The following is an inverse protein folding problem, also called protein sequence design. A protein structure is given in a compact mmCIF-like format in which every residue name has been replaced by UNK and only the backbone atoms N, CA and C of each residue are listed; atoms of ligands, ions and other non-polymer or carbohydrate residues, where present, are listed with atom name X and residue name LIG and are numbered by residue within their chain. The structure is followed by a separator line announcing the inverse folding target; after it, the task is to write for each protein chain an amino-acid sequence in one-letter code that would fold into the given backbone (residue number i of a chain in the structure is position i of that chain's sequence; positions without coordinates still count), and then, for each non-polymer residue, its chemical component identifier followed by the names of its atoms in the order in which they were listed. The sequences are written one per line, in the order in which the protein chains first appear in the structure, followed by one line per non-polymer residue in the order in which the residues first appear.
data_IF_336980132874
#
_entry.id   IF_336980132874
#
_cell.length_a   1.000
_cell.length_b   1.000
_cell.length_c   1.000
_cell.angle_alpha   90.00
_cell.angle_beta   90.00
_cell.angle_gamma   90.00
#
_symmetry.space_group_name_H-M   'P 1'
#
loop_
_entity.id
_entity.type
_entity.pdbx_description
1 polymer ?
#
# COMPACT_ATOMS: atom_id res chain seq x y z
N UNK A 1 -8.79 10.91 24.06
CA UNK A 1 -7.99 11.64 23.02
C UNK A 1 -6.50 11.53 23.19
N UNK A 2 -6.22 11.14 23.94
CA UNK A 2 -4.56 11.66 23.92
C UNK A 2 -4.06 9.84 23.35
N UNK A 3 -4.84 8.91 23.97
CA UNK A 3 -3.74 7.83 23.11
C UNK A 3 -4.11 7.19 21.65
N UNK A 4 -5.50 7.25 21.25
CA UNK A 4 -5.86 7.35 19.70
C UNK A 4 -4.99 7.72 18.65
N UNK A 5 -4.62 9.51 18.98
CA UNK A 5 -3.98 10.57 18.54
C UNK A 5 -2.45 10.13 18.53
N UNK A 6 -2.33 9.66 19.61
CA UNK A 6 -0.55 8.98 19.50
C UNK A 6 -0.28 7.82 18.89
N UNK A 7 -1.77 6.85 18.74
CA UNK A 7 -1.01 5.55 18.31
C UNK A 7 -1.45 6.35 16.75
N UNK A 8 -2.25 6.74 15.84
CA UNK A 8 -2.45 7.54 14.62
C UNK A 8 -0.80 8.01 14.30
N UNK A 9 -0.53 8.78 15.23
CA UNK A 9 0.84 9.11 14.76
C UNK A 9 1.67 8.36 14.85
N UNK A 10 2.39 7.73 15.43
CA UNK A 10 3.10 6.69 15.49
C UNK A 10 3.11 5.49 14.43
N UNK A 11 1.78 5.24 14.43
CA UNK A 11 1.48 3.84 12.75
C UNK A 11 2.34 4.67 11.72
N UNK A 12 1.21 6.18 11.44
CA UNK A 12 2.27 6.78 10.22
C UNK A 12 3.74 7.09 9.98
N UNK A 13 4.39 7.22 11.33
CA UNK A 13 5.86 7.11 11.27
C UNK A 13 6.23 5.57 10.46
N UNK A 14 5.61 4.72 11.48
CA UNK A 14 6.22 3.65 11.21
C UNK A 14 5.77 2.98 9.25
N UNK A 15 4.56 2.96 9.10
CA UNK A 15 4.25 2.74 7.78
C UNK A 15 4.55 3.93 6.91
N UNK A 16 5.11 5.13 6.56
CA UNK A 16 5.79 5.93 5.65
C UNK A 16 7.18 5.68 6.04
N UNK A 17 8.02 5.33 6.78
CA UNK A 17 9.21 5.06 6.95
C UNK A 17 9.08 3.72 6.11
N UNK A 18 8.61 2.97 6.59
CA UNK A 18 8.55 1.66 5.30
C UNK A 18 8.38 1.35 3.90
N UNK A 19 7.18 2.61 3.80
CA UNK A 19 6.49 2.88 2.49
C UNK A 19 8.08 3.63 1.75
N UNK A 20 8.61 4.50 2.23
CA UNK A 20 9.97 4.96 1.79
C UNK A 20 11.18 4.33 1.64
N UNK A 21 11.71 3.56 2.48
CA UNK A 21 12.58 2.90 2.34
C UNK A 21 12.64 1.41 1.53
N UNK A 22 11.19 0.98 1.27
CA UNK A 22 11.08 -0.02 0.53
C UNK A 22 10.15 -0.21 -0.92
N UNK A 23 9.55 1.08 -0.78
CA UNK A 23 8.76 1.19 -2.00
C UNK A 23 7.10 1.02 -1.40
N UNK A 24 6.59 0.47 -1.08
CA UNK A 24 5.39 -0.55 -0.52
C UNK A 24 5.48 -0.45 1.03
N UNK A 25 4.07 -1.35 1.51
CA UNK A 25 4.15 -1.66 2.75
C UNK A 25 3.02 -0.68 4.11
N UNK A 26 2.82 0.96 2.91
CA UNK A 26 2.06 1.50 3.91
C UNK A 26 0.89 0.80 4.72
N UNK A 27 0.11 0.27 3.38
CA UNK A 27 -0.94 0.08 3.87
C UNK A 27 -1.30 -1.37 4.69
N UNK A 28 -0.18 -2.43 4.42
CA UNK A 28 0.00 -3.62 4.95
C UNK A 28 0.63 -3.53 6.78
N UNK A 29 1.60 -2.22 7.28
CA UNK A 29 1.80 -1.70 8.36
C UNK A 29 0.56 -1.04 9.17
N UNK A 30 0.13 -0.34 8.55
CA UNK A 30 -1.47 0.38 9.15
C UNK A 30 -2.80 -0.39 9.55
N UNK A 31 -2.92 -1.28 8.33
CA UNK A 31 -4.14 -1.92 8.55
C UNK A 31 -4.26 -3.03 9.51
N UNK A 32 -2.65 -3.61 9.80
CA UNK A 32 -2.94 -4.88 11.15
C UNK A 32 -3.05 -3.67 12.08
N UNK A 33 -3.66 -2.71 12.48
CA UNK A 33 -3.79 -1.81 13.70
C UNK A 33 -5.30 -0.69 14.11
N UNK A 34 -5.03 -0.21 12.18
CA UNK A 34 -6.44 0.75 11.97
C UNK A 34 -7.27 0.02 12.21
N UNK A 35 -7.90 -0.68 12.03
CA UNK A 35 -9.63 -1.30 11.97
C UNK A 35 -9.61 -1.47 13.41
N UNK A 36 -9.08 -1.78 13.91
CA UNK A 36 -9.44 -1.83 15.99
C UNK A 36 -9.77 -0.60 16.28
N UNK A 37 -9.13 0.55 15.95
CA UNK A 37 -9.13 1.97 16.38
C UNK A 37 -9.92 2.81 15.59
N UNK A 38 -10.64 2.43 14.12
CA UNK A 38 -11.97 3.48 13.72
C UNK A 38 -13.25 2.59 13.56
N UNK A 39 -13.88 3.48 13.97
CA UNK A 39 -15.51 3.06 13.78
C UNK A 39 -15.80 2.57 12.53
N UNK A 40 -15.50 2.20 11.58
CA UNK A 40 -16.09 1.31 10.63
C UNK A 40 -14.48 0.36 10.06
N UNK A 41 -14.64 -0.31 8.86
CA UNK A 41 -13.84 -0.83 8.23
C UNK A 41 -13.35 0.43 6.64
N UNK A 42 -14.32 0.80 6.33
CA UNK A 42 -14.45 1.88 5.62
C UNK A 42 -13.43 2.73 6.08
N UNK A 43 -13.56 3.55 6.97
CA UNK A 43 -13.15 4.84 6.96
C UNK A 43 -11.69 3.92 7.80
N UNK A 44 -11.03 2.95 8.23
CA UNK A 44 -9.64 2.66 8.32
C UNK A 44 -8.88 2.56 6.91
N UNK A 45 -9.89 2.26 6.09
CA UNK A 45 -9.46 2.05 4.51
C UNK A 45 -9.45 3.40 4.13
N UNK A 46 -10.29 4.12 4.12
CA UNK A 46 -10.10 5.93 3.62
C UNK A 46 -9.00 6.58 4.68
N UNK A 47 -8.70 6.10 5.85
CA UNK A 47 -7.64 7.29 6.43
C UNK A 47 -6.56 6.65 6.12
N UNK A 48 -6.33 5.33 5.99
CA UNK A 48 -4.82 4.64 4.90
C UNK A 48 -4.43 5.49 3.81
N UNK A 49 -5.34 4.72 3.01
CA UNK A 49 -5.59 6.06 1.61
C UNK A 49 -5.01 7.21 1.76
N UNK A 50 -5.36 8.37 2.13
CA UNK A 50 -5.29 9.43 2.53
C UNK A 50 -3.59 9.71 2.97
N UNK A 51 -3.49 9.09 3.92
CA UNK A 51 -2.28 8.94 4.56
C UNK A 51 -0.77 8.68 3.71
N UNK A 52 -1.63 7.26 2.53
CA UNK A 52 -0.50 6.74 1.42
C UNK A 52 -0.32 7.92 0.13
N UNK A 53 -1.53 8.85 0.08
CA UNK A 53 -1.61 9.89 -1.03
C UNK A 53 -0.47 10.46 -0.35
N UNK A 54 -0.29 10.86 0.52
CA UNK A 54 0.64 12.34 1.19
C UNK A 54 1.99 11.76 1.42
N UNK A 55 2.21 10.55 1.79
CA UNK A 55 3.57 9.99 1.69
C UNK A 55 4.14 9.34 -0.03
N UNK A 56 2.81 9.21 -1.21
CA UNK A 56 3.36 8.72 -2.01
C UNK A 56 3.64 10.03 -3.10
N UNK A 57 2.59 11.27 -2.76
CA UNK A 57 3.06 12.47 -3.37
C UNK A 57 3.96 12.95 -2.72
N UNK A 58 5.20 12.73 -2.14
CA UNK A 58 5.88 13.38 -1.58
C UNK A 58 7.16 12.69 -2.56
N UNK A 59 7.09 11.52 -2.35
CA UNK A 59 8.30 10.50 -3.40
C UNK A 59 8.23 10.79 -4.64
N UNK A 60 7.00 10.58 -5.59
CA UNK A 60 6.80 11.44 -6.79
C UNK A 60 7.39 12.35 -6.91
N UNK A 61 6.63 13.54 -6.51
CA UNK A 61 7.54 14.69 -7.12
C UNK A 61 9.23 14.87 -7.12
N UNK A 62 9.82 14.18 -5.66
CA UNK A 62 10.94 14.19 -6.47
C UNK A 62 12.19 12.76 -7.49
N UNK A 63 11.11 11.76 -7.68
CA UNK A 63 11.43 10.98 -8.79
C UNK A 63 10.56 10.99 -9.79
N UNK A 64 10.12 11.80 -9.97
CA UNK A 64 9.16 11.91 -11.29
C UNK A 64 9.78 11.76 -12.53
N UNK A 65 11.34 12.22 -12.57
CA UNK A 65 11.74 12.02 -14.11
C UNK A 65 12.09 10.36 -13.99
N UNK A 66 11.90 9.73 -13.38
CA UNK A 66 12.10 8.16 -13.70
C UNK A 66 10.72 7.45 -14.26
N UNK A 67 9.63 8.13 -14.32
CA UNK A 67 7.93 7.58 -14.56
C UNK A 67 8.32 6.94 -15.47
N UNK A 68 8.19 5.99 -16.36
CA UNK A 68 7.64 5.11 -17.64
C UNK A 68 6.20 5.55 -18.22
N UNK A 69 5.34 6.11 -18.24
CA UNK A 69 3.93 6.24 -18.47
C UNK A 69 3.20 5.38 -19.11
N UNK A 70 3.99 4.39 -20.45
CA UNK A 70 3.84 3.59 -21.25
C UNK A 70 3.66 2.01 -20.83
N UNK A 71 4.58 2.43 -19.54
CA UNK A 71 4.63 0.95 -18.69
C UNK A 71 3.55 0.68 -17.93
N UNK A 72 3.23 2.30 -16.89
CA UNK A 72 2.39 2.49 -16.04
C UNK A 72 0.74 1.91 -16.63
N UNK A 73 0.47 2.84 -17.75
CA UNK A 73 -1.05 2.74 -18.08
C UNK A 73 -1.55 0.86 -18.32
N UNK A 74 -1.33 0.53 -18.58
CA UNK A 74 -1.65 -0.99 -18.49
C UNK A 74 -2.01 -1.70 -16.81
N UNK A 75 -1.14 -1.71 -16.15
CA UNK A 75 -1.27 -2.15 -14.88
C UNK A 75 -2.15 -1.25 -14.43
N UNK A 76 -2.42 0.40 -14.35
CA UNK A 76 -2.95 1.02 -13.55
C UNK A 76 -4.57 1.37 -13.60
N UNK A 77 -4.88 1.11 -15.18
CA UNK A 77 -6.18 0.91 -15.97
C UNK A 77 -7.07 -0.06 -15.15
N UNK A 78 -6.12 -1.12 -15.25
CA UNK A 78 -6.84 -2.98 -14.80
C UNK A 78 -7.07 -2.68 -13.18
N UNK A 79 -6.43 -1.97 -12.37
CA UNK A 79 -6.25 -1.69 -10.90
C UNK A 79 -7.65 -0.70 -10.65
N UNK A 80 -7.58 0.14 -11.64
CA UNK A 80 -8.48 1.42 -11.55
C UNK A 80 -10.12 0.69 -11.15
N UNK A 81 -9.74 -0.08 -12.25
CA UNK A 81 -11.40 -0.31 -12.78
C UNK A 81 -11.93 -1.49 -11.73
N UNK A 82 -11.28 -2.33 -10.93
CA UNK A 82 -10.91 -3.80 -10.06
C UNK A 82 -10.87 -2.93 -8.81
N UNK A 83 -9.86 -2.23 -8.46
CA UNK A 83 -10.50 -1.63 -7.23
C UNK A 83 -11.76 -0.99 -7.06
N UNK A 84 -12.33 -0.41 -7.78
CA UNK A 84 -13.87 0.29 -7.73
C UNK A 84 -14.54 -0.70 -7.84
N UNK A 85 -14.69 -1.47 -8.66
CA UNK A 85 -15.44 -3.14 -8.26
C UNK A 85 -15.62 -3.23 -7.10
N UNK A 86 -14.53 -3.58 -6.48
CA UNK A 86 -14.21 -4.28 -5.11
C UNK A 86 -14.43 -3.12 -4.19
N UNK A 87 -14.69 -1.66 -4.09
CA UNK A 87 -14.69 -0.86 -3.04
C UNK A 87 -16.25 -0.76 -2.90
N UNK A 88 -17.08 -1.01 -4.19
CA UNK A 88 -18.34 -1.09 -4.71
C UNK A 88 -19.18 -2.81 -3.71
N UNK A 89 -18.41 -3.32 -3.88
CA UNK A 89 -18.93 -5.04 -3.13
C UNK A 89 -18.83 -4.64 -1.54
N UNK A 90 -17.46 -4.17 -1.47
CA UNK A 90 -17.10 -4.17 0.46
C UNK A 90 -18.32 -3.11 1.04
N UNK A 91 -19.05 -2.04 0.54
CA UNK A 91 -20.51 -1.75 1.23
C UNK A 91 -21.37 -2.56 1.61
N UNK A 92 -21.35 -3.80 0.96
CA UNK A 92 -22.34 -4.95 1.16
C UNK A 92 -21.91 -5.78 1.83
N UNK A 93 -20.71 -5.49 2.69
CA UNK A 93 -20.24 -6.79 2.90
C UNK A 93 -20.46 -6.39 4.80
N UNK A 94 -20.47 -7.27 5.56
CA UNK A 94 -20.63 -6.11 6.92
C UNK A 94 -18.79 -6.68 7.36
N UNK A 95 -18.91 -5.46 8.18
CA UNK A 95 -17.45 -5.48 8.72
C UNK A 95 -16.82 -6.67 9.67
N UNK A 96 -17.27 -7.58 10.22
CA UNK A 96 -16.49 -8.45 10.69
C UNK A 96 -16.27 -9.18 10.00
N UNK A 97 -16.94 -9.74 8.43
CA UNK A 97 -16.66 -10.60 7.76
C UNK A 97 -15.62 -10.02 6.74
N UNK A 98 -14.95 -8.54 6.55
CA UNK A 98 -14.04 -7.99 6.08
C UNK A 98 -12.99 -8.23 6.55
N UNK A 99 -12.55 -8.12 7.81
CA UNK A 99 -11.69 -8.56 9.22
C UNK A 99 -11.48 -9.93 9.30
N UNK A 100 -12.30 -10.93 9.28
CA UNK A 100 -11.60 -12.40 8.90
C UNK A 100 -11.21 -12.41 7.27
N UNK A 101 -11.87 -11.90 6.45
CA UNK A 101 -11.17 -12.14 5.20
C UNK A 101 -9.78 -11.45 5.08
N UNK A 102 -10.07 -10.27 5.43
CA UNK A 102 -8.39 -9.79 5.76
C UNK A 102 -7.45 -10.33 6.32
N UNK A 103 -7.71 -11.39 7.58
CA UNK A 103 -6.87 -12.12 8.06
C UNK A 103 -6.43 -12.96 7.29
N UNK A 104 -7.49 -13.93 6.73
CA UNK A 104 -7.29 -14.71 5.81
C UNK A 104 -5.99 -14.36 4.29
N UNK A 105 -6.15 -13.08 3.87
CA UNK A 105 -5.83 -12.65 2.94
C UNK A 105 -4.50 -12.37 3.40
N UNK A 106 -4.24 -11.68 4.50
CA UNK A 106 -2.85 -11.60 5.09
C UNK A 106 -2.16 -12.86 5.22
N UNK A 107 -2.75 -13.59 5.87
CA UNK A 107 -1.95 -15.06 5.83
C UNK A 107 -1.43 -15.54 4.16
N UNK A 108 -2.22 -15.77 3.49
CA UNK A 108 -2.08 -15.99 2.13
C UNK A 108 -1.14 -15.19 1.58
N UNK A 109 -0.97 -14.24 1.57
CA UNK A 109 -0.03 -13.65 1.06
C UNK A 109 1.01 -13.48 1.72
N UNK A 110 1.49 -14.04 3.12
CA UNK A 110 2.69 -14.13 4.06
C UNK A 110 3.14 -15.44 3.54
N UNK A 111 2.28 -16.45 3.68
CA UNK A 111 2.63 -17.76 2.75
C UNK A 111 3.06 -17.47 1.53
N UNK A 112 2.73 -17.20 0.59
CA UNK A 112 3.08 -16.69 -0.78
C UNK A 112 4.48 -15.71 -0.75
N UNK A 113 4.45 -14.45 0.10
CA UNK A 113 5.44 -14.13 -0.57
C UNK A 113 7.04 -14.97 0.63
N UNK A 114 6.41 -15.53 1.72
CA UNK A 114 7.79 -16.59 2.37
C UNK A 114 8.14 -17.48 1.42
N UNK A 115 7.33 -18.25 0.05
CA UNK A 115 7.55 -19.29 0.13
C UNK A 115 7.96 -18.98 -1.88
N UNK A 116 7.71 -18.03 -2.26
CA UNK A 116 7.94 -17.52 -3.44
C UNK A 116 8.46 -16.28 -3.94
N UNK A 117 8.55 -15.26 -3.15
CA UNK A 117 9.11 -13.80 -3.80
C UNK A 117 10.42 -13.75 -4.34
N UNK A 118 11.34 -15.06 -3.83
CA UNK A 118 12.93 -15.20 -4.73
C UNK A 118 12.90 -16.07 -5.90
N UNK A 119 11.67 -16.74 -5.48
CA UNK A 119 12.08 -17.86 -7.00
C UNK A 119 10.86 -16.94 -8.31
N UNK A 120 10.05 -16.65 -8.01
CA UNK A 120 9.30 -16.36 -9.26
C UNK A 120 9.63 -14.97 -10.21
N UNK A 121 10.44 -15.33 -11.54
CA UNK A 121 10.40 -14.42 -12.04
C UNK A 121 9.57 -14.33 -12.85
N UNK A 122 8.63 -12.97 -13.29
CA UNK A 122 7.51 -12.41 -14.00
C UNK A 122 7.76 -12.15 -15.42
N UNK A 123 7.31 -12.81 -16.23
CA UNK A 123 7.95 -12.02 -17.46
C UNK A 123 7.13 -10.61 -18.15
N UNK A 124 7.65 -9.45 -18.42
CA UNK A 124 7.14 -8.05 -18.17
C UNK A 124 6.02 -8.01 -19.87
N UNK A 125 5.08 -9.17 -19.70
CA UNK A 125 3.96 -8.99 -20.33
C UNK A 125 3.07 -8.25 -20.02
N UNK A 126 2.21 -7.77 -21.69
CA UNK A 126 0.64 -7.07 -21.22
C UNK A 126 0.13 -8.00 -20.21
N UNK A 127 -0.42 -9.23 -20.34
CA UNK A 127 -1.01 -10.04 -19.66
C UNK A 127 -0.34 -10.42 -18.37
N UNK A 128 0.80 -10.35 -17.71
CA UNK A 128 1.25 -10.08 -16.59
C UNK A 128 0.90 -9.06 -15.77
N UNK A 129 1.18 -7.38 -16.36
CA UNK A 129 0.74 -6.60 -15.80
C UNK A 129 -0.92 -6.65 -15.84
N UNK A 130 -1.30 -7.38 -16.39
CA UNK A 130 -3.23 -6.96 -16.31
C UNK A 130 -3.74 -7.89 -14.79
N UNK A 131 -3.13 -9.23 -15.47
CA UNK A 131 -2.96 -9.71 -13.64
C UNK A 131 -2.73 -9.51 -12.56
N UNK A 132 -1.43 -8.60 -12.22
CA UNK A 132 -0.70 -7.75 -11.24
C UNK A 132 -1.88 -6.67 -10.69
N UNK A 133 -2.29 -6.33 -11.91
CA UNK A 133 -3.44 -4.78 -11.56
C UNK A 133 -4.88 -5.57 -10.77
N UNK A 134 -5.05 -6.34 -11.57
CA UNK A 134 -6.04 -7.34 -11.27
C UNK A 134 -6.13 -7.29 -9.38
N UNK A 135 -5.29 -8.44 -9.29
CA UNK A 135 -4.88 -8.71 -8.04
C UNK A 135 -4.91 -7.73 -6.96
N UNK A 136 -3.90 -6.86 -7.40
CA UNK A 136 -3.88 -5.42 -6.86
C UNK A 136 -4.71 -4.74 -6.42
N UNK A 137 -5.61 -4.36 -7.51
CA UNK A 137 -6.70 -3.47 -7.04
C UNK A 137 -7.73 -4.49 -6.48
N UNK A 138 -8.02 -5.85 -6.56
CA UNK A 138 -9.17 -6.58 -5.45
C UNK A 138 -8.69 -6.21 -3.79
N UNK A 139 -7.02 -6.34 -3.72
CA UNK A 139 -6.41 -5.98 -2.87
C UNK A 139 -6.15 -4.95 -2.36
N UNK A 140 -5.96 -3.97 -2.66
CA UNK A 140 -6.90 -2.76 -2.81
C UNK A 140 -7.85 -1.98 -2.24
N UNK A 141 -8.96 -2.36 -3.49
CA UNK A 141 -10.47 -2.27 -2.92
C UNK A 141 -10.74 -2.98 -1.69
N UNK A 142 -10.85 -3.86 -1.37
CA UNK A 142 -11.45 -4.47 -0.09
C UNK A 142 -10.30 -3.86 1.14
N UNK A 143 -9.04 -4.02 1.02
CA UNK A 143 -8.21 -3.99 2.13
C UNK A 143 -7.03 -3.28 2.41
N UNK A 144 -7.79 -2.07 1.34
CA UNK A 144 -6.60 -0.70 1.38
C UNK A 144 -4.89 -1.15 1.09
N UNK A 145 -5.00 -2.43 0.87
CA UNK A 145 -3.66 -3.09 0.97
C UNK A 145 -3.24 -3.48 -1.01
N UNK A 146 -2.75 -2.53 -1.99
CA UNK A 146 -2.34 -2.50 -3.36
C UNK A 146 -1.21 -3.39 -3.55
N UNK A 147 -0.24 -2.90 -2.82
CA UNK A 147 1.35 -3.05 -2.83
C UNK A 147 1.91 -4.77 -3.80
N UNK A 148 1.46 -5.78 -2.63
CA UNK A 148 2.16 -6.58 -2.79
C UNK A 148 2.53 -7.48 -4.67
N UNK A 149 1.32 -7.49 -5.22
CA UNK A 149 1.24 -7.84 -6.54
C UNK A 149 2.21 -7.26 -7.73
N UNK A 150 1.57 -5.32 -7.27
CA UNK A 150 2.25 -4.44 -7.98
C UNK A 150 3.99 -4.69 -8.09
N UNK A 151 3.81 -4.60 -6.68
CA UNK A 151 5.79 -4.32 -6.36
C UNK A 151 5.93 -5.59 -6.55
N UNK A 152 5.76 -7.18 -7.18
CA UNK A 152 6.66 -8.05 -7.46
C UNK A 152 6.66 -8.06 -9.58
N UNK A 153 5.64 -7.30 -9.85
CA UNK A 153 5.79 -6.98 -11.21
C UNK A 153 7.11 -5.82 -11.28
N UNK A 154 6.95 -4.74 -10.68
CA UNK A 154 8.08 -3.57 -10.42
C UNK A 154 8.93 -3.75 -10.50
N UNK A 155 9.90 -4.47 -9.08
CA UNK A 155 11.00 -4.79 -8.99
C UNK A 155 11.99 -5.73 -9.70
N UNK A 156 10.92 -6.33 -10.90
CA UNK A 156 11.75 -7.24 -11.62
C UNK A 156 11.74 -6.41 -13.13
N UNK A 157 10.73 -5.95 -13.24
CA UNK A 157 10.32 -4.91 -14.58
C UNK A 157 10.91 -3.58 -14.71
N UNK A 158 11.81 -2.83 -13.41
CA UNK A 158 12.05 -1.47 -13.34
C UNK A 158 13.95 -2.16 -13.44
N UNK A 159 14.72 -1.51 -14.25
CA UNK A 159 16.12 -1.54 -14.16
C UNK A 159 16.99 -1.34 -12.87
N UNK A 160 16.52 0.14 -12.13
CA UNK A 160 17.24 0.38 -10.92
C UNK A 160 15.89 0.28 -9.61
N UNK A 161 16.35 1.26 -8.72
CA UNK A 161 15.27 1.53 -7.43
C UNK A 161 15.06 2.54 -7.51
N UNK A 162 15.61 3.52 -8.49
CA UNK A 162 14.76 4.72 -8.45
C UNK A 162 13.57 4.87 -9.39
N UNK A 163 14.07 3.77 -10.58
CA UNK A 163 12.77 3.32 -11.32
C UNK A 163 11.93 2.67 -10.65
N UNK A 164 11.95 1.77 -10.08
CA UNK A 164 11.20 0.98 -9.11
C UNK A 164 10.48 1.76 -8.36
N UNK A 165 10.97 2.75 -7.47
CA UNK A 165 10.53 3.48 -6.48
C UNK A 165 9.11 4.77 -7.43
N UNK A 166 10.00 5.07 -8.67
CA UNK A 166 8.74 6.07 -8.98
C UNK A 166 7.77 5.34 -9.67
N UNK A 167 7.77 4.39 -10.28
CA UNK A 167 6.55 3.65 -10.83
C UNK A 167 5.63 3.35 -9.88
N UNK A 168 6.13 2.49 -8.59
CA UNK A 168 5.32 2.12 -7.44
C UNK A 168 4.58 2.90 -7.08
N UNK A 169 5.57 4.15 -6.62
CA UNK A 169 4.79 5.52 -5.79
C UNK A 169 3.94 6.15 -7.15
N UNK A 170 4.30 6.30 -7.89
CA UNK A 170 3.17 7.14 -9.24
C UNK A 170 1.59 6.10 -9.01
N UNK A 171 2.49 5.03 -9.41
CA UNK A 171 1.18 3.61 -9.18
C UNK A 171 -0.25 4.05 -7.87
N UNK A 172 0.77 4.09 -6.57
CA UNK A 172 0.18 4.19 -5.63
C UNK A 172 -0.86 5.34 -5.17
N UNK A 173 0.27 6.53 -5.71
CA UNK A 173 -0.38 7.82 -5.63
C UNK A 173 -2.04 8.24 -6.47
N UNK A 174 -2.06 7.68 -8.23
CA UNK A 174 -3.30 7.31 -8.84
C UNK A 174 -4.50 6.59 -7.97
N UNK A 175 -3.69 5.05 -7.69
CA UNK A 175 -4.47 4.25 -7.44
C UNK A 175 -5.32 4.70 -5.97
N UNK A 176 -4.33 5.52 -4.98
CA UNK A 176 -4.88 5.85 -3.50
C UNK A 176 -5.89 6.66 -4.12
N UNK A 177 -5.82 7.88 -4.66
CA UNK A 177 -6.48 9.11 -5.27
C UNK A 177 -7.88 8.47 -5.72
N UNK A 178 -7.82 7.57 -6.53
CA UNK A 178 -9.03 7.28 -6.90
C UNK A 178 -10.06 6.72 -5.99
N UNK A 179 -9.34 5.49 -5.24
CA UNK A 179 -9.75 4.44 -4.53
C UNK A 179 -10.46 5.17 -3.09
N UNK A 180 -9.74 6.54 -2.54
CA UNK A 180 -10.09 7.61 -1.62
C UNK A 180 -11.20 8.27 -2.54
N UNK A 181 -11.60 8.81 -3.97
CA UNK A 181 -12.81 9.47 -3.99
C UNK A 181 -14.14 8.19 -4.16
N UNK A 182 -14.06 7.32 -4.53
CA UNK A 182 -14.78 5.76 -4.88
C UNK A 182 -14.90 5.76 -2.67
N UNK A 183 -14.26 5.77 -2.84
CA UNK A 183 -14.60 5.47 -0.88
C UNK A 183 -15.54 6.62 -0.04
N UNK A 184 -14.82 7.74 -0.44
CA UNK A 184 -15.79 9.30 -0.42
C UNK A 184 -17.60 8.78 -1.22
N UNK A 185 -17.50 8.90 -1.97
CA UNK A 185 -19.05 8.62 -2.50
C UNK A 185 -19.54 7.40 -1.96
N UNK A 186 -19.10 6.59 -1.39
CA UNK A 186 -19.86 5.82 -1.02
C UNK A 186 -19.94 6.04 1.23
N UNK A 187 -19.50 7.19 1.43
CA UNK A 187 -19.90 7.65 2.48
C UNK A 187 -18.70 7.53 4.02
N UNK A 188 -17.68 6.93 3.01
CA UNK A 188 -16.75 6.36 4.67
C UNK A 188 -15.45 7.95 4.77
N UNK A 189 -15.85 8.72 3.69
CA UNK A 189 -14.74 10.19 4.40
C UNK A 189 -15.75 10.82 5.09
N UNK A 190 -15.37 10.68 6.58
CA UNK A 190 -15.73 11.17 7.24
C UNK A 190 -15.35 12.49 8.44
N UNK A 191 -15.88 13.05 9.28
CA UNK A 191 -15.36 13.76 9.85
C UNK A 191 -14.22 13.49 10.94
N UNK A 192 -14.34 12.09 11.20
CA UNK A 192 -13.35 11.84 12.07
C UNK A 192 -12.28 11.13 11.29
N UNK A 193 -12.23 10.48 9.77
CA UNK A 193 -10.89 10.54 9.22
C UNK A 193 -9.80 11.42 8.94
N UNK A 194 -11.13 12.70 8.56
CA UNK A 194 -10.43 14.18 8.30
C UNK A 194 -9.35 14.44 9.73
N UNK A 195 -9.92 14.56 10.91
CA UNK A 195 -9.11 15.30 12.06
C UNK A 195 -8.23 14.11 11.93
N UNK A 196 -8.44 12.64 12.24
CA UNK A 196 -7.23 11.52 11.95
C UNK A 196 -6.00 11.73 11.12
N UNK A 197 -6.28 12.37 10.00
CA UNK A 197 -5.48 12.49 8.99
C UNK A 197 -4.77 13.05 9.45
N UNK A 198 -5.10 14.52 9.86
CA UNK A 198 -4.79 15.86 10.06
C UNK A 198 -3.20 15.54 11.68
N UNK A 199 -3.76 14.54 12.12
CA UNK A 199 -2.63 14.03 13.49
C UNK A 199 -1.71 13.09 12.82
N UNK A 200 -1.99 12.41 11.30
CA UNK A 200 -1.61 11.07 11.33
C UNK A 200 -0.06 12.42 10.03
N UNK A 201 -0.19 13.20 10.16
CA UNK A 201 0.30 13.80 8.33
C UNK A 201 1.55 14.16 9.26
N UNK A 202 1.42 14.79 10.69
CA UNK A 202 2.90 14.83 11.64
C UNK A 202 3.98 13.93 10.96
N UNK A 203 3.17 12.76 11.20
CA UNK A 203 3.97 11.46 11.97
C UNK A 203 4.42 10.99 9.81
N UNK A 204 3.77 11.33 8.98
CA UNK A 204 4.37 10.67 7.68
C UNK A 204 4.95 11.73 7.36
N UNK A 205 5.31 12.86 7.98
CA UNK A 205 6.61 14.09 7.29
C UNK A 205 7.63 12.89 7.89
N UNK A 206 8.18 13.05 9.36
CA UNK A 206 8.87 12.40 9.96
C UNK A 206 8.90 10.75 9.07
N UNK A 207 8.29 9.96 8.91
CA UNK A 207 8.49 8.42 8.35
C UNK A 207 9.56 8.67 7.10
N UNK A 208 8.17 9.63 6.47
CA UNK A 208 9.07 9.99 4.80
C UNK A 208 10.16 10.33 5.11
N UNK A 209 10.81 11.30 5.64
CA UNK A 209 12.19 12.26 5.48
C UNK A 209 13.18 10.83 6.36
N UNK A 210 12.89 10.48 7.47
CA UNK A 210 13.47 9.18 7.69
C UNK A 210 13.91 7.90 7.03
N UNK A 211 12.72 7.59 5.99
CA UNK A 211 13.31 6.59 5.15
C UNK A 211 13.66 7.17 4.05
N UNK A 212 13.45 8.04 3.31
CA UNK A 212 14.23 8.64 2.00
C UNK A 212 15.62 8.86 2.44
N UNK A 213 16.57 8.85 4.21
CA UNK A 213 17.32 8.92 4.45
C UNK A 213 17.92 7.23 4.34
N UNK A 214 17.62 6.85 4.61
CA UNK A 214 17.92 5.25 4.49
C UNK A 214 17.85 4.81 2.84
N UNK A 215 16.82 5.29 2.71
CA UNK A 215 17.07 4.77 1.30
C UNK A 215 17.94 4.86 0.42
N UNK A 216 18.39 6.59 0.32
CA UNK A 216 19.58 6.72 -0.52
C UNK A 216 21.26 5.99 -0.05
N UNK A 217 21.19 5.56 0.94
CA UNK A 217 22.34 5.07 1.46
C UNK A 217 22.65 3.24 1.19
N UNK A 218 20.99 2.65 0.78
CA UNK A 218 21.08 1.14 0.01
C UNK A 218 21.67 0.90 -1.34
N UNK A 219 22.59 0.37 -1.34
CA UNK A 219 23.00 -0.59 -2.72
C UNK A 219 21.57 -0.89 -3.86
N UNK A 220 22.01 -1.06 -4.95
CA UNK A 220 20.25 -1.38 -5.47
C UNK A 220 20.21 -3.17 -5.50
N UNK A 221 21.42 -3.18 -5.29
CA UNK A 221 21.65 -5.22 -4.72
C UNK A 221 21.05 -5.60 -3.41
N UNK A 222 20.95 -4.90 -2.52
CA UNK A 222 20.81 -4.79 -1.26
C UNK A 222 19.32 -4.73 -1.08
N UNK A 223 18.87 -3.53 -1.55
CA UNK A 223 17.83 -2.76 -1.94
C UNK A 223 16.31 -4.46 -2.24
N UNK A 224 16.59 -4.86 -3.39
CA UNK A 224 15.66 -5.99 -3.66
C UNK A 224 15.69 -6.93 -2.25
N UNK A 225 16.79 -7.43 -1.75
CA UNK A 225 16.65 -7.86 -0.17
C UNK A 225 15.76 -7.75 0.40
N UNK A 226 16.08 -6.34 0.92
CA UNK A 226 15.35 -5.93 1.75
C UNK A 226 14.01 -6.05 1.27
N UNK A 227 13.28 -5.45 0.26
CA UNK A 227 12.21 -5.80 0.02
C UNK A 227 11.58 -7.20 0.11
N UNK A 228 12.40 -8.27 -0.38
CA UNK A 228 11.64 -9.32 -0.12
C UNK A 228 11.71 -9.57 1.40
N UNK A 229 12.24 -9.85 2.36
CA UNK A 229 12.94 -9.62 3.44
C UNK A 229 11.38 -9.06 4.11
N UNK A 230 11.02 -7.53 4.29
CA UNK A 230 10.36 -6.96 4.47
C UNK A 230 8.89 -7.89 3.98
N UNK A 231 8.63 -8.20 3.10
CA UNK A 231 7.42 -9.05 2.82
C UNK A 231 7.43 -10.45 3.41
N UNK A 232 8.61 -11.11 3.78
CA UNK A 232 8.70 -12.49 4.42
C UNK A 232 8.13 -12.10 5.86
N UNK A 233 8.81 -11.12 5.97
CA UNK A 233 8.78 -10.68 8.03
C UNK A 233 7.15 -10.47 8.32
N UNK A 234 6.60 -8.97 7.18
CA UNK A 234 5.54 -8.54 7.43
C UNK A 234 4.15 -9.95 7.46
N UNK A 235 4.48 -11.11 6.28
CA UNK A 235 4.08 -12.16 6.36
C UNK A 235 3.83 -13.01 7.56
N UNK A 236 5.50 -13.24 8.66
CA UNK A 236 5.39 -13.87 9.63
C UNK A 236 4.58 -13.20 10.80
N UNK A 237 4.40 -12.30 10.83
CA UNK A 237 4.03 -10.88 11.92
C UNK A 237 2.15 -11.17 11.58
N UNK A 238 1.67 -11.07 10.49
CA UNK A 238 0.82 -11.56 10.44
C UNK A 238 -0.18 -12.58 10.62
N UNK A 239 0.76 -13.66 10.49
CA UNK A 239 0.54 -15.30 11.18
C UNK A 239 0.43 -15.29 12.32
N UNK A 240 1.23 -14.13 13.02
CA UNK A 240 1.52 -14.71 14.42
C UNK A 240 0.12 -13.35 15.40
N UNK A 241 -0.46 -12.86 14.53
CA UNK A 241 -1.06 -11.52 15.19
C UNK A 241 -2.58 -11.97 15.00
N UNK A 242 -2.96 -12.91 14.28
CA UNK A 242 -4.14 -13.32 13.82
C UNK A 242 -4.52 -15.15 14.45
#
# INVERSE_FOLDING_TARGET
MSSLVIAIFLLSIGASFVQRTTGFGFGIFIMTMLPFFLPTYGEATTLSGLLAITTSAVIVWRMRSYVTWKRLWPILLTFIVVSTIAIFALTRIEDHILKRILGMALILISIYFALFSQKIKLPTTKRVQMGAGTLSGLMGGFFGMQGPPAVLYFIQSEPSKEHYMAMTQTYFLIGNVVMTFVRAYNGFFTTTVLTDYCFGLGGVVIGTTLGAYVFKRIPNRIFRYIVYAYIAISGVIILMTN
#
